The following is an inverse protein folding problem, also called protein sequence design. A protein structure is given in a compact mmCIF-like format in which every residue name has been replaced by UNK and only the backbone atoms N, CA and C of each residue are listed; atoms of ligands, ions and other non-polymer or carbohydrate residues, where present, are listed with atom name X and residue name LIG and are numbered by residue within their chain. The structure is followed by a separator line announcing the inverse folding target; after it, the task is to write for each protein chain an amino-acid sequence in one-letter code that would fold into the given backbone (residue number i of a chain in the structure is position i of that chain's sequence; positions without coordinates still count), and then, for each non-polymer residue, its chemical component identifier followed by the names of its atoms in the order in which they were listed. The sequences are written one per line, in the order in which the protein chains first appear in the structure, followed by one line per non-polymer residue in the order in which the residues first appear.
data_IF_165390850102
#
_entry.id   IF_165390850102
#
_cell.length_a   1.000
_cell.length_b   1.000
_cell.length_c   1.000
_cell.angle_alpha   90.00
_cell.angle_beta   90.00
_cell.angle_gamma   90.00
#
_symmetry.space_group_name_H-M   'P 1'
#
loop_
_entity.id
_entity.type
_entity.pdbx_description
1 polymer ?
#
# COMPACT_ATOMS: atom_id res chain seq x y z
N UNK A 1 11.21 -50.24 -75.17
CA UNK A 1 10.10 -51.66 -74.96
C UNK A 1 10.14 -52.63 -73.93
N UNK A 2 9.50 -52.98 -73.09
CA UNK A 2 9.60 -54.20 -72.31
C UNK A 2 10.20 -54.57 -71.05
N UNK A 3 10.30 -54.76 -70.28
CA UNK A 3 9.13 -55.32 -69.30
C UNK A 3 9.51 -56.13 -67.93
N UNK A 4 9.13 -55.88 -67.11
CA UNK A 4 8.37 -56.32 -66.23
C UNK A 4 9.13 -57.74 -65.63
N UNK A 5 9.38 -57.93 -64.32
CA UNK A 5 8.89 -59.20 -63.66
C UNK A 5 9.54 -59.18 -62.00
N UNK A 6 9.13 -59.07 -60.91
CA UNK A 6 7.81 -59.25 -59.90
C UNK A 6 8.27 -60.30 -59.02
N UNK A 7 7.99 -60.69 -57.42
CA UNK A 7 7.61 -61.46 -56.65
C UNK A 7 9.15 -61.86 -55.93
N UNK A 8 8.92 -61.80 -54.26
CA UNK A 8 7.93 -62.43 -53.44
C UNK A 8 8.59 -61.98 -51.87
N UNK A 9 7.85 -61.00 -50.92
CA UNK A 9 7.04 -60.75 -50.13
C UNK A 9 8.10 -61.42 -48.51
N UNK A 10 7.37 -60.83 -47.67
CA UNK A 10 7.44 -61.05 -45.65
C UNK A 10 7.93 -60.37 -44.75
N UNK A 11 7.28 -59.69 -43.99
CA UNK A 11 6.89 -59.27 -42.59
C UNK A 11 7.65 -59.43 -41.27
N UNK A 12 7.34 -58.55 -40.38
CA UNK A 12 6.69 -57.95 -40.12
C UNK A 12 7.00 -57.33 -38.48
N UNK A 13 6.49 -55.83 -38.56
CA UNK A 13 6.28 -55.42 -37.07
C UNK A 13 8.01 -54.81 -35.95
N UNK A 14 8.10 -53.54 -35.87
CA UNK A 14 7.70 -53.11 -34.37
C UNK A 14 8.50 -51.59 -34.16
N UNK A 15 7.72 -50.74 -33.23
CA UNK A 15 7.33 -49.71 -32.94
C UNK A 15 8.60 -48.86 -33.08
N UNK A 16 8.13 -47.17 -33.49
CA UNK A 16 8.87 -46.45 -33.02
C UNK A 16 8.86 -45.54 -32.37
N UNK A 17 9.88 -45.11 -31.56
CA UNK A 17 10.09 -43.81 -30.48
C UNK A 17 11.52 -43.15 -30.92
N UNK A 18 10.70 -42.01 -31.29
CA UNK A 18 11.75 -40.70 -31.40
C UNK A 18 12.70 -40.26 -30.26
N UNK A 19 14.00 -40.53 -30.58
CA UNK A 19 14.64 -39.44 -29.92
C UNK A 19 15.52 -38.52 -30.81
N UNK A 20 15.28 -37.27 -31.07
CA UNK A 20 16.28 -36.38 -31.82
C UNK A 20 16.41 -35.41 -31.29
N UNK A 21 18.04 -35.52 -31.54
CA UNK A 21 19.38 -34.85 -31.06
C UNK A 21 19.17 -33.56 -31.67
N UNK A 22 19.60 -32.87 -30.83
CA UNK A 22 20.38 -30.92 -30.65
C UNK A 22 20.71 -30.95 -32.04
N UNK A 23 20.35 -29.45 -32.32
CA UNK A 23 21.23 -28.40 -32.72
C UNK A 23 21.12 -27.08 -31.82
N UNK A 24 22.65 -27.29 -31.59
CA UNK A 24 22.18 -25.44 -31.04
C UNK A 24 22.34 -23.76 -31.74
N UNK A 25 21.13 -23.53 -32.04
CA UNK A 25 21.24 -21.85 -32.42
C UNK A 25 22.02 -21.60 -31.36
N UNK A 26 22.99 -20.17 -31.73
CA UNK A 26 23.34 -19.48 -30.78
C UNK A 26 22.25 -18.35 -30.26
N UNK A 27 22.39 -18.29 -29.24
CA UNK A 27 21.84 -17.06 -28.24
C UNK A 27 22.57 -15.81 -28.41
N UNK A 28 20.70 -15.46 -29.71
CA UNK A 28 21.18 -13.71 -29.72
C UNK A 28 21.08 -13.33 -28.05
N UNK A 29 22.18 -12.83 -27.42
CA UNK A 29 22.29 -11.95 -25.92
C UNK A 29 20.84 -11.14 -26.18
N UNK A 30 19.62 -11.33 -25.65
CA UNK A 30 18.70 -10.81 -25.57
C UNK A 30 19.66 -9.22 -24.84
N UNK A 31 18.84 -8.28 -25.15
CA UNK A 31 19.54 -6.64 -24.88
C UNK A 31 18.98 -7.17 -22.78
N UNK A 32 20.23 -6.69 -22.60
CA UNK A 32 19.79 -6.19 -20.89
C UNK A 32 18.78 -5.49 -20.52
N UNK A 33 17.34 -5.80 -20.40
CA UNK A 33 16.51 -5.06 -19.81
C UNK A 33 17.24 -4.01 -19.01
N UNK A 34 16.97 -2.71 -18.76
CA UNK A 34 17.47 -1.88 -18.02
C UNK A 34 16.93 -2.00 -16.65
N UNK A 35 17.69 -2.62 -15.64
CA UNK A 35 16.32 -2.66 -14.44
C UNK A 35 15.43 -1.16 -14.03
N UNK A 36 14.41 -1.85 -13.89
CA UNK A 36 12.99 -1.10 -13.80
C UNK A 36 13.58 0.14 -12.56
N UNK A 37 12.74 1.08 -13.39
CA UNK A 37 13.28 2.78 -12.49
C UNK A 37 12.62 2.66 -10.89
N UNK A 38 13.44 2.56 -9.61
CA UNK A 38 13.62 2.40 -8.36
C UNK A 38 12.00 2.78 -7.73
N UNK A 39 11.51 2.55 -6.59
CA UNK A 39 9.98 2.77 -6.40
C UNK A 39 10.22 4.65 -5.85
N UNK A 40 9.60 5.21 -5.99
CA UNK A 40 9.45 6.76 -6.21
C UNK A 40 8.22 7.13 -5.18
N UNK A 41 7.97 8.23 -4.61
CA UNK A 41 7.15 8.50 -4.09
C UNK A 41 6.42 9.98 -4.30
N UNK A 42 5.17 10.13 -5.18
CA UNK A 42 4.82 11.47 -5.32
C UNK A 42 3.99 12.19 -4.09
N UNK A 43 4.17 13.02 -3.54
CA UNK A 43 3.69 13.59 -2.57
C UNK A 43 2.80 15.23 -2.66
N UNK A 44 1.70 15.82 -2.30
CA UNK A 44 1.48 16.88 -2.43
C UNK A 44 0.90 17.36 -0.25
N UNK A 45 1.01 18.17 0.06
CA UNK A 45 0.59 18.28 1.46
C UNK A 45 0.08 19.63 1.78
N UNK A 46 -0.62 19.99 2.71
CA UNK A 46 -1.04 21.47 2.85
C UNK A 46 -0.35 22.26 3.47
N UNK A 47 0.90 21.76 4.05
CA UNK A 47 2.23 22.41 5.05
C UNK A 47 2.49 22.81 3.74
N UNK A 48 3.10 22.43 2.40
CA UNK A 48 3.38 23.08 1.20
C UNK A 48 2.71 23.54 0.57
N UNK A 49 1.33 24.29 0.91
CA UNK A 49 0.47 25.01 0.12
C UNK A 49 -0.06 24.21 -1.68
N UNK A 50 0.48 22.71 -1.51
CA UNK A 50 0.40 22.34 -2.85
C UNK A 50 -1.29 22.16 -3.46
N UNK A 51 -2.03 22.13 -2.68
CA UNK A 51 -3.87 22.21 -2.96
C UNK A 51 -4.37 23.22 -3.52
N UNK A 52 -3.37 24.43 -3.71
CA UNK A 52 -3.16 25.19 -4.58
C UNK A 52 -3.14 25.36 -6.19
N UNK A 53 -2.30 24.24 -6.24
CA UNK A 53 -1.73 24.19 -7.55
C UNK A 53 -2.84 22.78 -8.57
N UNK A 54 -3.91 22.67 -7.36
CA UNK A 54 -5.13 21.44 -7.97
C UNK A 54 -6.43 22.60 -8.98
N UNK A 55 -6.84 21.55 -9.62
CA UNK A 55 -8.20 21.75 -10.64
C UNK A 55 -9.22 21.37 -9.44
N UNK A 56 -10.10 22.83 -8.96
CA UNK A 56 -10.32 22.41 -7.87
C UNK A 56 -12.60 22.38 -8.46
N UNK A 57 -13.30 22.08 -7.98
CA UNK A 57 -14.68 22.08 -8.24
C UNK A 57 -15.66 22.20 -7.14
N UNK A 58 -16.09 23.48 -6.35
CA UNK A 58 -16.99 22.68 -5.07
C UNK A 58 -15.96 22.62 -3.92
N UNK A 59 -14.67 22.71 -3.71
CA UNK A 59 -13.13 22.70 -2.94
C UNK A 59 -12.87 23.97 -2.80
N UNK A 60 -12.18 24.35 -1.45
CA UNK A 60 -11.67 25.27 -1.45
C UNK A 60 -10.15 25.00 -0.14
N UNK A 61 -9.14 25.81 -0.63
CA UNK A 61 -7.83 25.87 0.25
C UNK A 61 -8.12 26.33 1.53
N UNK A 62 -7.85 25.66 2.47
CA UNK A 62 -7.76 26.63 4.03
C UNK A 62 -6.04 27.48 3.95
N UNK A 63 -6.87 28.63 5.39
CA UNK A 63 -5.52 29.09 5.54
C UNK A 63 -4.08 28.51 5.99
N UNK A 64 -4.41 27.28 6.29
CA UNK A 64 -2.94 26.18 6.78
C UNK A 64 -2.51 25.41 5.48
N UNK A 65 -3.69 25.60 4.66
CA UNK A 65 -2.77 24.76 3.48
C UNK A 65 -3.97 23.37 2.76
N UNK A 66 -5.19 23.04 3.60
CA UNK A 66 -5.76 21.90 3.56
C UNK A 66 -6.81 22.05 2.70
N UNK A 67 -7.58 21.04 1.99
CA UNK A 67 -8.24 20.88 1.15
C UNK A 67 -9.68 20.52 2.12
N UNK A 68 -10.99 21.57 1.53
CA UNK A 68 -12.29 21.34 2.26
C UNK A 68 -13.26 21.52 1.53
N UNK A 69 -14.44 21.10 1.64
CA UNK A 69 -15.93 21.61 0.58
C UNK A 69 -16.14 23.02 1.21
N UNK A 70 -16.32 23.02 0.08
CA UNK A 70 -17.23 24.87 -0.02
C UNK A 70 -18.52 24.87 0.37
N UNK A 71 -19.06 26.08 0.92
CA UNK A 71 -20.29 26.19 1.76
C UNK A 71 -21.71 25.63 1.08
N UNK A 72 -20.91 26.99 -0.49
CA UNK A 72 -21.82 26.84 -1.81
C UNK A 72 -21.96 25.21 -2.69
N UNK A 73 -20.68 24.08 -2.20
CA UNK A 73 -20.56 23.33 -2.78
C UNK A 73 -22.01 22.45 -3.51
N UNK A 74 -21.80 22.02 -4.73
CA UNK A 74 -23.08 21.28 -4.88
C UNK A 74 -23.66 20.06 -4.40
N UNK A 75 -25.01 19.56 -4.65
CA UNK A 75 -25.94 18.86 -3.92
C UNK A 75 -26.06 17.95 -4.34
N UNK A 76 -25.61 16.57 -3.92
CA UNK A 76 -26.35 15.28 -4.94
C UNK A 76 -26.70 14.68 -4.10
N UNK A 77 -27.84 13.53 -4.43
CA UNK A 77 -28.60 12.72 -3.89
C UNK A 77 -28.84 11.27 -4.54
N UNK A 78 -27.76 10.93 -5.52
CA UNK A 78 -27.69 9.72 -6.22
C UNK A 78 -27.37 8.84 -5.26
N UNK A 79 -28.30 7.71 -4.52
CA UNK A 79 -27.80 6.33 -4.26
C UNK A 79 -26.16 5.77 -5.08
N UNK A 80 -25.46 6.19 -4.53
CA UNK A 80 -24.07 5.12 -4.97
C UNK A 80 -24.51 3.69 -4.24
N UNK A 81 -24.89 2.66 -5.27
CA UNK A 81 -26.17 1.14 -5.11
C UNK A 81 -26.23 1.13 -4.01
N UNK A 82 -27.46 1.74 -2.64
CA UNK A 82 -27.23 1.28 -1.81
C UNK A 82 -27.06 0.05 -1.15
N UNK A 83 -26.87 -0.48 0.17
CA UNK A 83 -26.58 -1.63 0.71
C UNK A 83 -26.79 -1.62 1.94
N UNK A 84 -27.76 -2.08 2.60
CA UNK A 84 -27.50 -1.78 4.19
C UNK A 84 -27.23 -3.44 4.59
N UNK A 85 -26.44 -3.72 5.21
CA UNK A 85 -25.58 -4.62 5.44
C UNK A 85 -26.25 -5.71 6.66
N UNK A 86 -25.98 -6.57 7.14
CA UNK A 86 -26.72 -7.80 8.05
C UNK A 86 -26.42 -6.44 9.44
N UNK A 87 -24.97 -6.30 9.64
CA UNK A 87 -24.76 -5.63 10.49
C UNK A 87 -24.95 -4.37 10.72
N UNK A 88 -26.15 -3.96 10.20
CA UNK A 88 -26.72 -2.09 10.08
C UNK A 88 -25.82 -1.14 9.52
N UNK A 89 -24.74 -1.61 9.60
CA UNK A 89 -23.95 -0.13 8.10
C UNK A 89 -24.52 -0.02 7.03
N UNK A 90 -24.32 0.93 6.31
CA UNK A 90 -24.57 1.42 5.07
C UNK A 90 -23.61 1.10 4.05
N UNK A 91 -23.37 0.69 3.12
CA UNK A 91 -21.82 0.57 2.13
C UNK A 91 -21.81 1.99 1.35
N UNK A 92 -23.21 2.90 1.20
CA UNK A 92 -23.18 4.31 0.98
C UNK A 92 -24.82 5.10 0.91
N UNK A 93 -24.33 5.93 2.17
CA UNK A 93 -25.23 6.68 2.39
C UNK A 93 -26.62 7.10 1.29
N UNK A 94 -28.28 6.92 1.92
CA UNK A 94 -29.18 7.41 1.22
C UNK A 94 -29.60 8.46 1.70
N UNK A 95 -29.19 9.97 1.07
CA UNK A 95 -29.60 10.95 1.52
C UNK A 95 -28.43 12.23 0.61
N UNK A 96 -29.16 13.30 0.30
CA UNK A 96 -28.68 14.61 0.21
C UNK A 96 -27.42 14.70 0.71
N UNK A 97 -26.13 14.79 -0.12
CA UNK A 97 -24.98 15.15 0.27
C UNK A 97 -24.33 16.49 -0.84
N UNK A 98 -23.36 17.47 0.49
CA UNK A 98 -22.86 18.35 -0.92
C UNK A 98 -21.66 17.41 -1.16
N UNK A 99 -21.26 17.60 -2.75
CA UNK A 99 -19.57 17.04 -2.80
C UNK A 99 -18.84 18.12 -3.50
N UNK A 100 -17.47 17.85 -3.97
CA UNK A 100 -16.56 18.87 -4.66
C UNK A 100 -15.25 17.53 -4.85
N UNK A 101 -14.64 17.97 -5.42
CA UNK A 101 -13.58 17.39 -5.98
C UNK A 101 -12.39 18.36 -6.28
N UNK A 102 -11.05 17.58 -5.95
CA UNK A 102 -9.90 18.37 -6.55
C UNK A 102 -8.61 17.58 -7.36
N UNK A 103 -8.69 17.96 -8.38
CA UNK A 103 -8.12 17.00 -9.21
C UNK A 103 -6.36 17.28 -9.18
N UNK A 104 -5.18 16.61 -8.94
CA UNK A 104 -3.86 17.14 -9.06
C UNK A 104 -3.40 17.43 -10.25
N UNK A 105 -2.56 17.91 -10.73
CA UNK A 105 -1.28 18.71 -11.72
C UNK A 105 -1.10 17.25 -12.33
N UNK A 106 -0.75 17.22 -13.40
CA UNK A 106 0.21 15.81 -14.33
C UNK A 106 1.33 15.49 -13.61
N UNK A 107 1.47 14.55 -12.95
CA UNK A 107 2.77 14.13 -12.44
C UNK A 107 3.60 13.07 -13.63
N UNK A 108 4.61 13.50 -14.08
CA UNK A 108 4.88 12.87 -14.59
C UNK A 108 6.19 12.24 -14.01
N UNK A 109 6.45 10.70 -14.62
CA UNK A 109 7.26 9.70 -13.55
C UNK A 109 8.22 9.47 -14.77
N UNK A 110 9.03 10.29 -14.88
CA UNK A 110 10.44 9.35 -15.63
C UNK A 110 10.84 8.56 -15.74
N UNK A 111 10.93 7.05 -16.51
CA UNK A 111 11.10 5.64 -16.82
C UNK A 111 10.18 4.68 -16.53
N UNK A 112 9.02 5.53 -16.25
CA UNK A 112 7.85 4.74 -16.12
C UNK A 112 7.26 4.09 -14.50
N UNK A 113 5.77 3.60 -14.70
CA UNK A 113 5.69 2.86 -13.50
C UNK A 113 4.92 1.82 -14.05
N UNK A 114 4.29 1.00 -13.08
CA UNK A 114 3.14 0.12 -13.71
C UNK A 114 2.10 -0.52 -12.46
N UNK A 115 3.15 -0.27 -11.03
CA UNK A 115 2.14 -0.40 -10.00
C UNK A 115 2.10 1.33 -9.14
N UNK A 116 1.21 1.46 -8.45
CA UNK A 116 0.62 2.42 -7.89
C UNK A 116 -0.43 2.11 -6.41
N UNK A 117 0.15 2.87 -5.32
CA UNK A 117 -0.37 2.59 -4.07
C UNK A 117 -0.63 4.34 -3.87
N UNK A 118 -1.85 4.96 -3.72
CA UNK A 118 -2.37 5.83 -3.31
C UNK A 118 -2.23 5.90 -1.50
N UNK A 119 -1.71 7.39 -1.22
CA UNK A 119 -2.63 7.19 0.34
C UNK A 119 -2.86 8.83 0.67
N UNK A 120 -3.46 9.05 1.80
CA UNK A 120 -4.39 10.32 2.11
C UNK A 120 -4.46 10.24 3.21
N UNK A 121 -3.90 11.99 3.77
CA UNK A 121 -4.19 11.98 5.68
C UNK A 121 -5.46 13.29 5.43
N UNK A 122 -6.95 12.28 6.13
CA UNK A 122 -7.71 12.90 6.15
C UNK A 122 -8.92 12.85 7.12
N UNK A 123 -8.93 14.02 7.81
CA UNK A 123 -10.00 14.01 8.93
C UNK A 123 -11.32 13.87 7.96
N UNK A 124 -12.30 12.92 8.49
CA UNK A 124 -13.53 13.04 8.83
C UNK A 124 -14.31 13.54 9.64
N UNK A 125 -14.42 14.39 9.82
CA UNK A 125 -15.56 14.42 10.68
C UNK A 125 -17.04 13.74 10.44
N UNK A 126 -18.02 13.39 11.69
CA UNK A 126 -18.92 12.68 11.22
C UNK A 126 -20.37 13.12 10.44
N UNK A 127 -20.47 12.06 9.44
CA UNK A 127 -21.37 12.93 8.69
C UNK A 127 -20.74 13.28 7.24
N UNK A 128 -19.20 13.06 7.16
CA UNK A 128 -18.43 12.90 6.13
C UNK A 128 -17.59 12.21 5.64
N UNK A 129 -16.94 12.02 4.37
CA UNK A 129 -16.21 10.78 3.67
C UNK A 129 -15.36 11.73 2.39
N UNK A 130 -14.26 10.63 2.16
CA UNK A 130 -13.94 10.98 1.09
C UNK A 130 -13.78 10.01 0.11
N UNK A 131 -13.47 10.10 -1.47
CA UNK A 131 -13.25 9.00 -2.35
C UNK A 131 -11.79 9.35 -3.33
N UNK A 132 -11.04 8.37 -3.42
CA UNK A 132 -9.60 8.83 -4.49
C UNK A 132 -9.73 8.28 -5.56
N UNK A 133 -9.58 8.62 -6.79
CA UNK A 133 -9.26 7.90 -7.64
C UNK A 133 -8.01 8.48 -8.51
N UNK A 134 -7.79 7.90 -9.33
CA UNK A 134 -6.08 7.72 -9.98
C UNK A 134 -6.37 7.33 -11.71
N UNK A 135 -5.51 8.29 -12.43
CA UNK A 135 -5.39 7.75 -13.87
C UNK A 135 -4.30 7.77 -14.05
N UNK A 136 -3.89 6.86 -14.70
CA UNK A 136 -2.32 6.78 -15.83
C UNK A 136 -2.59 7.38 -16.77
N UNK A 137 -1.20 7.38 -17.28
CA UNK A 137 -1.10 8.01 -18.91
C UNK A 137 0.02 6.73 -19.51
N UNK A 138 -0.84 6.00 -20.50
CA UNK A 138 -0.01 4.97 -21.01
C UNK A 138 0.44 5.53 -22.73
N UNK A 139 1.29 5.14 -23.30
CA UNK A 139 1.47 5.85 -24.84
C UNK A 139 0.70 7.28 -25.28
N UNK A 140 1.06 8.18 -24.10
CA UNK A 140 0.50 9.31 -24.41
C UNK A 140 -1.61 9.41 -24.57
N UNK A 141 -1.95 8.19 -24.08
CA UNK A 141 -3.60 8.04 -23.30
C UNK A 141 -3.72 7.65 -22.42
N UNK A 142 -4.81 8.62 -21.61
CA UNK A 142 -4.84 8.47 -20.42
C UNK A 142 -5.80 6.98 -20.24
N UNK A 143 -5.32 6.52 -19.18
CA UNK A 143 -6.52 4.96 -18.40
C UNK A 143 -8.34 5.89 -18.03
N UNK A 144 -8.91 4.87 -18.19
CA UNK A 144 -10.31 5.64 -17.15
C UNK A 144 -9.44 6.17 -15.74
N UNK A 145 -10.58 6.54 -14.68
CA UNK A 145 -10.24 7.22 -13.65
C UNK A 145 -10.76 5.31 -12.95
N UNK A 146 -9.61 4.88 -11.98
CA UNK A 146 -9.94 3.66 -11.17
C UNK A 146 -9.83 4.32 -9.32
N UNK A 147 -10.50 3.52 -9.14
CA UNK A 147 -11.12 3.84 -7.72
C UNK A 147 -10.45 3.24 -6.24
N UNK A 148 -9.68 4.14 -5.82
CA UNK A 148 -8.90 3.50 -4.93
C UNK A 148 -8.99 3.35 -3.38
N UNK A 149 -10.49 3.49 -2.86
CA UNK A 149 -10.59 3.30 -1.54
C UNK A 149 -12.39 4.71 -1.50
N UNK A 150 -12.86 4.32 -0.52
CA UNK A 150 -13.99 5.43 0.16
C UNK A 150 -13.36 5.18 1.52
N UNK A 151 -13.13 6.34 2.02
CA UNK A 151 -13.06 6.51 3.24
C UNK A 151 -14.04 7.39 4.21
N UNK A 152 -14.18 6.88 5.30
CA UNK A 152 -14.48 7.82 6.22
C UNK A 152 -13.57 7.05 7.52
N UNK A 153 -14.20 7.78 8.94
CA UNK A 153 -13.02 7.50 9.93
C UNK A 153 -13.98 6.69 10.69
N UNK A 154 -15.51 7.22 10.90
CA UNK A 154 -16.75 6.43 11.18
C UNK A 154 -17.11 5.74 10.72
N UNK A 155 -18.42 4.70 10.94
CA UNK A 155 -18.69 3.73 9.43
C UNK A 155 -19.94 4.43 8.84
N UNK A 156 -20.46 5.67 9.38
CA UNK A 156 -21.57 6.50 8.80
C UNK A 156 -20.83 7.87 8.35
N UNK A 157 -21.29 7.99 7.64
CA UNK A 157 -22.27 7.72 6.94
C UNK A 157 -22.38 6.66 5.76
N UNK A 158 -21.08 6.66 5.55
CA UNK A 158 -20.25 5.20 4.90
C UNK A 158 -19.19 4.70 5.36
N UNK A 159 -19.70 3.04 5.65
CA UNK A 159 -18.58 2.21 5.77
C UNK A 159 -17.74 1.87 4.66
N UNK A 160 -16.32 2.14 5.40
CA UNK A 160 -15.04 2.59 4.02
C UNK A 160 -14.58 1.01 3.63
N UNK A 161 -14.37 1.35 2.57
CA UNK A 161 -14.48 -0.03 1.28
C UNK A 161 -13.56 0.56 0.43
N UNK A 162 -12.63 -0.60 -0.10
CA UNK A 162 -12.32 -0.70 -1.74
C UNK A 162 -13.22 -1.00 -2.45
N UNK A 163 -13.01 -0.89 -3.92
CA UNK A 163 -14.13 -0.95 -5.08
C UNK A 163 -13.41 -2.31 -6.03
N UNK A 164 -14.48 -3.07 -6.02
CA UNK A 164 -14.44 -4.89 -6.35
C UNK A 164 -14.48 -4.54 -7.92
N UNK A 165 -14.20 -5.35 -9.03
CA UNK A 165 -14.75 -5.53 -10.71
C UNK A 165 -13.71 -4.91 -11.01
N UNK A 166 -12.41 -3.64 -10.70
CA UNK A 166 -12.10 -3.17 -11.69
C UNK A 166 -10.90 -3.70 -12.30
N UNK A 167 -10.94 -3.70 -13.73
CA UNK A 167 -10.19 -4.75 -14.47
C UNK A 167 -11.03 -4.32 -16.22
N UNK A 168 -9.89 -3.46 -16.70
CA UNK A 168 -9.76 -3.56 -18.29
C UNK A 168 -8.50 -3.81 -19.08
N UNK A 169 -8.67 -3.60 -20.53
CA UNK A 169 -6.97 -3.30 -20.92
C UNK A 169 -5.82 -2.73 -20.45
N UNK A 170 -6.09 -1.91 -19.63
CA UNK A 170 -4.89 -0.95 -19.19
C UNK A 170 -4.36 -1.36 -17.86
N UNK A 171 -5.15 -1.85 -16.89
CA UNK A 171 -4.90 -2.41 -15.58
C UNK A 171 -6.23 -3.30 -14.69
N UNK A 172 -5.41 -3.00 -13.06
CA UNK A 172 -6.85 -3.64 -12.69
C UNK A 172 -6.12 -3.30 -11.26
N UNK A 173 -6.89 -3.10 -10.13
CA UNK A 173 -7.36 -2.88 -8.78
C UNK A 173 -7.45 -3.83 -7.94
N UNK A 174 -6.20 -4.19 -7.16
CA UNK A 174 -5.96 -5.13 -6.27
C UNK A 174 -6.41 -4.20 -5.00
N UNK A 175 -7.22 -4.39 -4.44
CA UNK A 175 -7.95 -3.50 -3.25
C UNK A 175 -7.42 -2.23 -2.77
N UNK A 176 -6.12 -1.67 -2.87
CA UNK A 176 -5.67 -0.16 -2.88
C UNK A 176 -4.28 0.06 -3.63
N UNK A 177 -4.19 -1.55 -4.45
CA UNK A 177 -2.81 -1.07 -5.66
C UNK A 177 -3.63 -1.63 -7.34
N UNK A 178 -3.65 -0.21 -7.45
CA UNK A 178 -3.40 -0.43 -9.13
C UNK A 178 -2.22 -0.30 -9.61
N UNK A 179 -2.55 -2.02 -10.58
CA UNK A 179 -1.37 -2.99 -10.91
C UNK A 179 -1.62 -2.31 -12.99
N UNK A 180 -0.81 -1.79 -13.50
CA UNK A 180 -1.05 -1.50 -14.72
C UNK A 180 -0.58 -2.82 -15.82
N UNK A 181 -0.88 -3.17 -17.00
CA UNK A 181 -0.84 -3.99 -17.55
C UNK A 181 0.80 -3.71 -18.69
N UNK A 182 0.92 -2.84 -18.89
CA UNK A 182 2.11 -1.14 -19.58
C UNK A 182 2.12 -0.42 -18.97
N UNK A 183 4.17 -0.45 -18.93
CA UNK A 183 4.35 1.36 -18.06
C UNK A 183 3.45 2.36 -18.67
N UNK A 184 2.76 3.11 -17.66
CA UNK A 184 2.64 4.59 -17.65
C UNK A 184 3.46 5.39 -17.56
N UNK A 185 3.64 6.38 -18.11
CA UNK A 185 4.79 7.99 -17.51
C UNK A 185 4.07 8.79 -16.89
N UNK A 186 3.11 8.68 -16.46
CA UNK A 186 2.52 10.25 -15.95
C UNK A 186 1.34 9.68 -15.35
N UNK A 187 0.86 10.25 -14.17
CA UNK A 187 -0.46 9.93 -13.47
C UNK A 187 -1.34 11.48 -13.00
N UNK A 188 -2.56 11.19 -12.46
CA UNK A 188 -3.44 12.38 -11.91
C UNK A 188 -4.09 11.64 -10.78
N UNK A 189 -4.07 12.72 -9.60
CA UNK A 189 -4.91 11.99 -8.61
C UNK A 189 -5.89 12.63 -7.99
N UNK A 190 -7.76 12.41 -8.23
CA UNK A 190 -8.53 13.16 -8.00
C UNK A 190 -9.18 12.79 -6.24
N UNK A 191 -9.27 13.55 -5.34
CA UNK A 191 -9.61 13.51 -4.06
C UNK A 191 -10.91 14.44 -4.51
N UNK A 192 -12.06 13.14 -4.14
CA UNK A 192 -13.33 13.74 -3.51
C UNK A 192 -13.51 13.88 -2.62
N UNK A 193 -14.42 15.08 -1.98
CA UNK A 193 -15.17 15.28 -0.17
C UNK A 193 -16.56 15.05 -0.48
N UNK A 194 -16.89 14.46 0.31
CA UNK A 194 -18.47 14.20 0.67
C UNK A 194 -18.90 15.35 2.40
N UNK A 195 -19.76 15.53 1.49
CA UNK A 195 -20.45 15.38 3.46
C UNK A 195 -22.61 15.94 3.61
N UNK A 196 -22.85 15.17 4.41
CA UNK A 196 -24.17 14.61 4.79
C UNK A 196 -24.15 16.03 5.78
N UNK A 197 -23.43 16.48 6.52
CA UNK A 197 -23.61 17.31 7.51
C UNK A 197 -22.95 18.97 7.04
N UNK A 198 -24.21 19.61 7.13
CA UNK A 198 -23.99 20.96 6.37
C UNK A 198 -23.55 22.12 7.22
N UNK A 199 -22.88 21.31 8.53
CA UNK A 199 -21.56 22.24 9.45
C UNK A 199 -20.51 21.41 9.26
N UNK A 200 -20.21 20.26 9.17
CA UNK A 200 -18.81 19.55 8.37
C UNK A 200 -18.42 19.40 7.23
N UNK A 201 -17.21 19.31 7.38
CA UNK A 201 -16.46 19.22 5.79
C UNK A 201 -15.23 18.33 6.29
N UNK A 202 -14.84 17.08 4.89
CA UNK A 202 -13.93 16.48 5.69
C UNK A 202 -12.44 17.57 5.35
N UNK A 203 -11.56 17.27 5.82
CA UNK A 203 -10.20 17.85 5.87
C UNK A 203 -9.09 16.89 5.39
N UNK A 204 -8.42 17.51 4.26
CA UNK A 204 -7.43 16.54 3.66
C UNK A 204 -6.15 17.21 3.61
N UNK A 205 -5.04 16.83 4.28
CA UNK A 205 -4.03 17.23 4.99
C UNK A 205 -2.57 16.94 3.56
N UNK A 206 -2.84 16.00 3.19
CA UNK A 206 -2.50 15.05 2.10
C UNK A 206 -2.47 14.27 1.07
N UNK A 207 -1.81 14.09 -0.12
CA UNK A 207 -2.30 13.33 -1.34
C UNK A 207 -0.71 12.48 -1.36
N UNK A 208 -0.71 11.63 -1.79
CA UNK A 208 0.82 10.37 -1.97
C UNK A 208 0.41 9.80 -3.01
N UNK A 209 1.52 8.59 -4.02
CA UNK A 209 1.83 8.01 -4.76
C UNK A 209 2.20 6.85 -4.95
N UNK A 210 2.75 5.85 -3.88
CA UNK A 210 3.98 5.26 -4.02
C UNK A 210 3.91 4.76 -5.44
N UNK A 211 4.48 4.82 -6.50
CA UNK A 211 5.19 4.42 -7.70
C UNK A 211 5.88 3.53 -7.72
N UNK A 212 5.74 1.96 -8.18
CA UNK A 212 7.27 1.08 -8.44
C UNK A 212 6.78 0.43 -10.06
N UNK A 213 8.29 -0.49 -10.70
CA UNK A 213 7.86 -1.00 -11.65
C UNK A 213 8.07 -2.28 -11.39
N UNK A 214 7.21 -3.20 -11.99
CA UNK A 214 7.06 -4.42 -11.17
C UNK A 214 8.39 -5.46 -11.75
N UNK A 215 8.89 -4.64 -12.93
CA UNK A 215 9.88 -5.73 -13.84
C UNK A 215 11.16 -5.26 -12.69
N UNK A 216 11.49 -4.16 -12.32
CA UNK A 216 11.90 -3.69 -11.59
C UNK A 216 12.55 -4.81 -10.44
N UNK A 217 14.32 -4.82 -10.92
CA UNK A 217 14.63 -5.88 -9.14
C UNK A 217 15.59 -4.59 -8.45
N UNK A 218 14.42 -4.88 -6.98
CA UNK A 218 15.20 -3.39 -6.32
C UNK A 218 16.41 -4.62 -5.58
N UNK A 219 17.49 -4.07 -4.96
CA UNK A 219 18.47 -4.64 -4.35
C UNK A 219 19.08 -3.87 -3.15
N UNK A 220 18.98 -5.15 -2.46
CA UNK A 220 19.19 -4.50 -0.55
C UNK A 220 21.33 -4.16 -0.55
N UNK A 221 21.45 -2.63 -1.02
CA UNK A 221 22.39 -2.25 -0.91
C UNK A 221 23.37 -2.78 0.50
N UNK A 222 24.83 -2.49 0.55
CA UNK A 222 25.24 -2.70 1.48
C UNK A 222 24.74 -1.67 2.68
N UNK A 223 24.11 -2.20 3.37
CA UNK A 223 23.73 -1.44 4.86
C UNK A 223 24.67 -0.50 5.10
N UNK A 224 23.80 0.49 5.90
CA UNK A 224 24.32 1.72 6.83
C UNK A 224 24.70 1.21 8.08
N UNK A 225 25.77 0.67 7.90
CA UNK A 225 26.16 0.32 9.35
C UNK A 225 26.58 0.53 10.90
N UNK A 226 25.55 2.22 10.36
CA UNK A 226 26.08 2.91 11.49
C UNK A 226 25.60 2.91 12.61
N UNK A 227 23.92 2.39 12.13
CA UNK A 227 22.68 2.46 12.85
C UNK A 227 22.47 0.80 13.36
N UNK A 228 23.63 -0.07 13.28
CA UNK A 228 23.46 -1.37 13.32
C UNK A 228 23.74 -1.54 15.16
N UNK A 229 22.94 -2.33 15.91
CA UNK A 229 22.65 -2.36 17.16
C UNK A 229 21.72 -1.28 17.64
N UNK A 230 21.21 0.00 16.72
CA UNK A 230 20.20 0.54 17.27
C UNK A 230 19.13 -0.17 17.23
N UNK A 231 17.94 -0.33 18.18
CA UNK A 231 16.48 -0.77 18.77
C UNK A 231 15.61 0.28 18.90
N UNK A 232 14.42 0.99 18.30
CA UNK A 232 13.59 1.86 19.03
C UNK A 232 12.91 0.67 20.14
N UNK A 233 12.28 1.80 21.41
CA UNK A 233 11.29 0.94 21.95
C UNK A 233 9.91 1.00 21.53
N UNK A 234 9.40 0.04 20.52
CA UNK A 234 8.26 0.25 20.24
C UNK A 234 7.53 -0.73 21.07
N UNK A 235 6.16 -0.29 21.42
CA UNK A 235 5.43 -1.39 22.11
C UNK A 235 4.99 -2.78 21.13
N UNK A 236 4.73 -3.75 21.68
CA UNK A 236 4.46 -5.18 21.26
C UNK A 236 2.97 -5.48 21.68
N UNK A 237 2.67 -5.68 20.55
CA UNK A 237 1.46 -6.20 20.69
C UNK A 237 1.01 -7.29 19.56
N UNK A 238 0.17 -8.45 20.24
CA UNK A 238 0.25 -9.98 20.02
C UNK A 238 -1.41 -9.68 19.55
N UNK A 239 -1.67 -10.32 18.11
CA UNK A 239 -2.78 -10.18 17.48
C UNK A 239 -4.05 -11.72 17.68
N UNK A 240 -3.14 -12.84 18.65
CA UNK A 240 -3.09 -13.48 18.59
C UNK A 240 -4.20 -13.90 20.34
N UNK A 241 -3.86 -12.68 20.79
CA UNK A 241 -4.70 -12.59 22.15
C UNK A 241 -6.62 -12.06 22.00
N UNK A 242 -6.64 -12.31 20.94
CA UNK A 242 -8.03 -12.04 20.22
C UNK A 242 -8.45 -13.27 19.41
N UNK A 243 -9.00 -14.21 19.65
CA UNK A 243 -9.80 -15.43 19.18
C UNK A 243 -10.70 -15.04 18.10
N UNK A 244 -11.37 -13.76 18.43
CA UNK A 244 -12.48 -13.24 17.56
C UNK A 244 -12.22 -12.32 16.68
N UNK A 245 -10.97 -13.22 15.84
CA UNK A 245 -10.83 -12.54 14.74
C UNK A 245 -9.53 -11.48 14.47
N UNK A 246 -8.36 -11.74 15.53
CA UNK A 246 -7.43 -11.44 15.59
C UNK A 246 -6.41 -12.15 14.62
N UNK A 247 -6.18 -13.58 14.42
CA UNK A 247 -5.54 -14.24 13.46
C UNK A 247 -5.28 -13.64 12.38
N UNK A 248 -6.24 -12.43 11.88
CA UNK A 248 -5.99 -12.26 10.67
C UNK A 248 -5.86 -10.14 10.44
N UNK A 249 -5.62 -10.03 11.62
CA UNK A 249 -4.93 -8.39 12.09
C UNK A 249 -3.74 -7.94 12.31
N UNK A 250 -3.07 -8.57 11.55
CA UNK A 250 -1.91 -8.39 11.56
C UNK A 250 -1.32 -6.60 11.09
N UNK A 251 -2.18 -6.08 10.15
CA UNK A 251 -1.69 -4.98 10.29
C UNK A 251 -2.29 -4.07 10.96
N UNK A 252 -4.00 -3.87 11.65
CA UNK A 252 -3.83 -2.89 12.55
C UNK A 252 -3.35 -3.20 13.78
N UNK A 253 -3.02 -4.60 13.74
CA UNK A 253 -2.01 -4.82 15.72
C UNK A 253 -0.41 -3.85 15.23
N UNK A 254 0.03 -4.30 13.90
CA UNK A 254 1.54 -3.27 13.69
C UNK A 254 0.93 -1.79 13.34
N UNK A 255 -0.06 -1.57 13.15
CA UNK A 255 -0.31 -0.09 12.94
C UNK A 255 -0.71 0.39 14.19
N UNK A 256 -1.18 -0.51 15.65
CA UNK A 256 -1.35 -0.24 17.05
C UNK A 256 -0.56 0.12 17.55
N UNK A 257 0.67 -1.01 17.46
CA UNK A 257 2.10 -0.86 17.51
C UNK A 257 2.97 0.51 17.51
N UNK A 258 3.23 0.71 15.91
CA UNK A 258 3.26 2.50 15.67
C UNK A 258 2.84 3.35 16.53
N UNK A 259 1.38 3.40 16.14
CA UNK A 259 0.73 4.87 16.77
C UNK A 259 0.93 4.78 18.87
N UNK A 260 1.01 3.80 19.30
CA UNK A 260 1.58 3.69 20.28
C UNK A 260 3.51 4.27 20.74
N UNK A 261 3.95 3.62 19.96
CA UNK A 261 5.40 4.42 19.80
C UNK A 261 5.34 6.01 19.37
N UNK A 262 4.64 6.46 18.70
CA UNK A 262 4.46 7.68 18.24
C UNK A 262 3.29 8.51 19.51
N UNK A 263 2.90 8.00 20.55
CA UNK A 263 2.09 8.40 21.45
C UNK A 263 2.71 8.25 22.69
N UNK A 264 4.25 7.57 22.60
CA UNK A 264 5.02 7.87 23.51
C UNK A 264 6.01 8.89 23.58
N UNK A 265 6.53 9.27 22.09
CA UNK A 265 7.66 9.67 21.78
C UNK A 265 6.92 11.25 21.87
N UNK A 266 5.84 11.81 21.36
CA UNK A 266 5.02 13.36 21.43
C UNK A 266 4.43 13.79 22.50
N UNK A 267 4.36 12.13 23.94
CA UNK A 267 3.20 12.74 24.97
C UNK A 267 1.81 12.93 24.11
N UNK A 268 1.37 12.35 23.38
CA UNK A 268 -0.09 12.23 22.89
C UNK A 268 -0.97 11.13 23.17
N UNK A 269 -1.34 11.07 24.67
CA UNK A 269 -2.01 9.65 24.82
C UNK A 269 -3.24 9.34 24.16
N UNK A 270 -3.66 10.12 22.89
CA UNK A 270 -4.66 9.83 22.17
C UNK A 270 -4.70 9.53 20.88
N UNK A 271 -2.88 9.13 20.71
CA UNK A 271 -2.78 8.08 19.81
C UNK A 271 -2.36 6.36 20.07
N UNK A 272 -2.82 6.53 21.63
CA UNK A 272 -2.56 4.67 22.27
C UNK A 272 -3.62 4.46 22.12
N UNK A 273 -3.87 3.57 20.99
CA UNK A 273 -5.19 2.39 20.75
C UNK A 273 -4.99 0.91 21.24
N UNK A 274 -6.22 0.77 21.02
CA UNK A 274 -5.96 -1.38 21.24
C UNK A 274 -6.23 -1.85 19.95
N UNK A 275 -5.98 -2.81 20.04
CA UNK A 275 -5.98 -3.82 19.38
C UNK A 275 -7.24 -4.13 17.76
N UNK A 276 -8.34 -4.39 19.02
CA UNK A 276 -9.46 -4.39 18.41
C UNK A 276 -10.01 -3.30 17.71
N UNK A 277 -9.54 -2.15 18.33
CA UNK A 277 -10.66 -0.62 17.81
C UNK A 277 -9.51 -0.07 16.83
N UNK A 278 -8.31 -0.93 16.56
CA UNK A 278 -7.69 -0.50 14.94
C UNK A 278 -7.91 -1.30 13.95
N UNK A 279 -8.50 -2.77 14.31
CA UNK A 279 -9.25 -3.38 13.58
C UNK A 279 -10.54 -2.83 13.02
N UNK A 280 -11.23 -2.67 13.85
CA UNK A 280 -13.16 -2.09 13.80
C UNK A 280 -12.53 -0.84 12.91
N UNK A 281 -11.52 0.04 13.47
CA UNK A 281 -11.14 1.69 11.92
C UNK A 281 -10.62 1.59 11.13
N UNK A 282 -10.00 -0.14 10.57
CA UNK A 282 -8.96 -0.03 9.22
C UNK A 282 -9.92 -1.28 8.73
N UNK A 283 -10.87 -1.74 9.15
CA UNK A 283 -11.51 -2.91 8.32
C UNK A 283 -13.00 -2.28 7.01
N UNK A 284 -11.86 -2.69 6.11
CA UNK A 284 -12.71 -2.69 4.93
C UNK A 284 -13.76 -3.67 4.29
N UNK A 285 -14.91 -3.30 3.85
CA UNK A 285 -16.07 -3.31 4.16
C UNK A 285 -16.18 -4.62 2.77
N UNK A 286 -15.80 -3.96 1.45
CA UNK A 286 -15.41 -5.10 0.23
C UNK A 286 -14.81 -6.29 0.44
N UNK A 287 -13.23 -5.50 1.15
CA UNK A 287 -12.25 -6.64 1.29
C UNK A 287 -12.50 -7.89 2.29
N UNK A 288 -13.40 -7.56 2.99
CA UNK A 288 -13.86 -8.31 4.59
C UNK A 288 -12.67 -8.20 5.52
N UNK A 289 -12.09 -7.38 5.24
CA UNK A 289 -10.66 -7.82 6.45
C UNK A 289 -9.88 -6.33 6.42
N UNK A 290 -8.36 -6.24 7.14
CA UNK A 290 -8.27 -5.21 7.80
C UNK A 290 -6.84 -4.76 6.56
N UNK A 291 -6.96 -5.83 5.75
CA UNK A 291 -5.55 -5.92 5.03
C UNK A 291 -5.50 -4.64 4.02
N UNK A 292 -6.33 -3.92 4.11
CA UNK A 292 -6.18 -2.31 3.20
C UNK A 292 -5.02 -1.72 3.79
N UNK A 293 -4.07 -1.96 3.13
CA UNK A 293 -2.40 -1.10 3.69
C UNK A 293 -3.08 0.53 3.91
N UNK A 294 -3.36 1.34 2.73
CA UNK A 294 -3.63 2.65 2.67
C UNK A 294 -4.98 2.99 4.06
N UNK A 295 -6.01 2.47 4.30
CA UNK A 295 -6.91 2.45 5.44
C UNK A 295 -5.93 2.46 6.32
N UNK A 296 -4.95 1.45 6.61
CA UNK A 296 -4.14 1.31 8.36
C UNK A 296 -3.43 2.56 8.03
N UNK A 297 -2.77 2.99 6.93
CA UNK A 297 -2.21 4.50 7.42
C UNK A 297 -2.98 5.78 7.13
N UNK A 298 -4.06 5.54 6.53
CA UNK A 298 -5.30 6.54 6.62
C UNK A 298 -5.61 6.72 7.91
N UNK A 299 -6.17 5.97 8.86
CA UNK A 299 -6.80 5.37 10.13
C UNK A 299 -5.37 6.40 11.05
N UNK A 300 -4.46 5.78 11.39
CA UNK A 300 -3.36 6.50 12.11
C UNK A 300 -2.90 8.14 11.37
N UNK A 301 -3.15 8.22 10.39
CA UNK A 301 -2.60 10.16 10.05
C UNK A 301 -4.29 10.71 10.31
N UNK A 302 -5.22 10.30 11.04
CA UNK A 302 -6.05 10.85 11.67
C UNK A 302 -6.38 11.12 12.66
N UNK A 303 -5.38 10.16 13.50
CA UNK A 303 -5.78 9.88 15.47
C UNK A 303 -4.95 11.12 15.49
N UNK A 304 -4.95 11.62 16.74
CA UNK A 304 -4.79 12.73 17.72
C UNK A 304 -4.53 14.02 16.62
N UNK A 305 -6.06 14.38 16.06
CA UNK A 305 -6.20 15.08 15.46
C UNK A 305 -5.01 15.74 14.11
N UNK A 306 -4.72 14.64 13.04
CA UNK A 306 -3.57 14.76 12.70
C UNK A 306 -2.14 14.69 13.03
N UNK A 307 -1.67 14.40 14.38
CA UNK A 307 -0.34 14.72 15.05
C UNK A 307 0.55 13.81 13.91
N UNK A 308 0.35 13.08 12.84
CA UNK A 308 1.13 12.21 12.40
C UNK A 308 0.76 12.59 10.77
N UNK A 309 1.32 12.14 9.48
CA UNK A 309 1.56 11.65 8.62
C UNK A 309 1.58 10.12 8.21
N UNK A 310 1.03 9.90 7.43
CA UNK A 310 1.02 8.07 7.20
C UNK A 310 0.78 7.75 5.89
N UNK A 311 1.73 7.20 5.77
CA UNK A 311 1.64 6.48 3.89
C UNK A 311 2.24 5.11 3.75
N UNK A 312 1.49 4.52 2.87
CA UNK A 312 2.48 3.18 1.70
C UNK A 312 3.53 4.21 1.31
N UNK A 313 4.70 3.61 1.80
CA UNK A 313 6.38 3.73 0.71
C UNK A 313 6.44 2.26 0.04
N UNK A 314 7.13 2.21 -0.83
CA UNK A 314 7.83 1.18 -1.77
C UNK A 314 9.21 1.43 -1.33
N UNK A 315 9.56 0.54 -0.74
CA UNK A 315 11.71 0.99 -0.54
C UNK A 315 11.95 0.01 -1.15
N UNK A 316 13.32 0.34 -1.56
CA UNK A 316 14.11 -0.97 -2.80
C UNK A 316 15.09 -1.42 -1.69
N UNK A 317 15.09 -1.12 -0.33
CA UNK A 317 16.50 -1.93 0.48
C UNK A 317 16.18 -1.76 2.03
N UNK A 318 16.78 -2.31 2.74
CA UNK A 318 16.78 -2.11 4.41
C UNK A 318 17.99 -1.36 4.85
N UNK A 319 18.82 -0.44 3.50
CA UNK A 319 19.83 1.09 3.89
C UNK A 319 18.33 1.89 4.09
N UNK A 320 17.33 2.27 3.60
CA UNK A 320 16.25 2.87 3.43
C UNK A 320 15.68 3.29 4.97
N UNK A 321 15.62 1.62 5.37
CA UNK A 321 14.70 1.79 6.73
C UNK A 321 15.77 2.21 7.26
N UNK A 322 17.28 1.53 7.42
CA UNK A 322 18.29 1.98 7.94
C UNK A 322 18.20 3.73 8.62
N UNK A 323 17.66 4.21 7.58
CA UNK A 323 18.10 5.89 7.51
C UNK A 323 16.77 6.09 8.28
N UNK A 324 15.95 5.71 8.49
CA UNK A 324 14.50 5.75 9.28
C UNK A 324 14.68 5.37 10.43
N UNK A 325 15.11 4.54 10.69
CA UNK A 325 15.84 4.02 12.42
C UNK A 325 16.66 5.01 12.61
N UNK A 326 17.51 5.65 12.18
CA UNK A 326 18.50 6.68 12.40
C UNK A 326 17.69 7.72 12.89
N UNK A 327 16.74 8.05 12.17
CA UNK A 327 15.93 9.20 12.52
C UNK A 327 14.77 8.93 13.58
N UNK A 328 14.53 7.75 14.06
CA UNK A 328 13.80 7.44 15.11
C UNK A 328 12.00 7.13 14.70
N UNK A 329 12.54 6.37 13.52
CA UNK A 329 10.57 6.19 12.86
C UNK A 329 11.07 4.76 12.58
N UNK A 330 10.30 3.75 13.12
CA UNK A 330 10.26 2.61 12.59
C UNK A 330 8.71 2.43 12.24
N UNK A 331 9.11 1.05 11.28
CA UNK A 331 8.49 0.83 10.38
C UNK A 331 7.34 -0.31 10.16
N UNK A 332 6.34 -0.55 9.51
CA UNK A 332 5.47 -1.91 8.94
C UNK A 332 6.32 -2.16 7.87
N UNK A 333 6.55 -3.78 7.53
CA UNK A 333 6.55 -4.39 5.87
C UNK A 333 5.88 -5.30 6.24
N UNK A 334 5.39 -5.20 5.16
CA UNK A 334 4.25 -6.83 4.42
C UNK A 334 5.48 -7.69 4.05
N UNK A 335 5.34 -8.87 4.75
CA UNK A 335 5.70 -10.01 4.20
C UNK A 335 5.14 -10.78 4.00
N UNK A 336 5.37 -12.02 2.61
CA UNK A 336 4.86 -13.08 2.57
C UNK A 336 6.17 -14.54 1.78
N UNK A 337 6.10 -15.51 2.61
CA UNK A 337 7.02 -16.75 2.55
C UNK A 337 6.43 -17.64 2.43
N UNK A 338 6.96 -19.22 2.09
CA UNK A 338 6.99 -20.21 1.87
C UNK A 338 7.07 -20.85 3.19
N UNK A 339 7.15 -22.35 3.66
CA UNK A 339 7.61 -22.85 4.79
C UNK A 339 9.10 -22.81 4.55
N UNK A 340 9.61 -22.56 5.73
CA UNK A 340 11.74 -22.87 5.77
C UNK A 340 12.63 -21.50 4.95
N UNK A 341 11.49 -20.55 4.61
CA UNK A 341 12.22 -19.16 4.17
C UNK A 341 12.36 -18.36 5.08
N UNK A 342 11.60 -18.29 6.51
CA UNK A 342 12.22 -17.57 7.47
C UNK A 342 11.73 -17.74 9.12
N UNK A 343 13.43 -18.18 9.50
CA UNK A 343 13.65 -19.41 10.52
C UNK A 343 13.53 -18.46 11.52
N UNK A 344 12.81 -18.89 12.58
CA UNK A 344 12.19 -18.17 13.41
C UNK A 344 10.71 -17.48 13.65
N UNK A 345 10.38 -18.23 12.50
CA UNK A 345 8.35 -17.49 12.59
C UNK A 345 7.90 -17.99 12.88
N UNK A 346 6.71 -17.27 14.02
CA UNK A 346 5.57 -18.23 14.87
C UNK A 346 4.44 -19.00 13.87
N UNK A 347 4.81 -18.82 12.49
CA UNK A 347 3.88 -19.10 12.01
C UNK A 347 4.53 -20.08 10.66
N UNK A 348 4.21 -20.75 9.91
CA UNK A 348 5.07 -22.12 9.26
C UNK A 348 4.58 -21.42 7.66
N UNK A 349 4.09 -20.20 6.90
CA UNK A 349 3.89 -19.90 6.22
C UNK A 349 2.96 -18.58 6.49
N UNK A 350 3.16 -17.71 4.91
CA UNK A 350 1.85 -16.93 5.10
C UNK A 350 1.86 -16.18 3.37
N UNK A 351 0.64 -16.01 3.28
CA UNK A 351 0.62 -15.52 1.60
C UNK A 351 0.63 -13.76 1.63
N UNK A 352 0.77 -13.36 2.84
CA UNK A 352 0.85 -11.96 3.72
C UNK A 352 0.28 -11.72 5.37
N UNK A 353 1.52 -11.45 5.43
CA UNK A 353 1.69 -10.66 7.00
C UNK A 353 2.76 -9.10 7.05
N UNK A 354 1.75 -8.87 8.15
CA UNK A 354 2.52 -7.55 8.46
C UNK A 354 3.09 -7.38 10.26
N UNK A 355 4.53 -7.09 10.18
CA UNK A 355 5.55 -6.74 11.04
C UNK A 355 5.80 -6.08 11.25
N UNK A 356 6.29 -4.95 12.53
CA UNK A 356 7.27 -3.86 12.66
C UNK A 356 8.78 -3.85 12.90
N UNK A 357 8.96 -3.61 11.96
CA UNK A 357 10.72 -3.26 11.93
C UNK A 357 11.42 -1.88 13.02
N UNK A 358 11.80 -2.35 13.62
CA UNK A 358 12.10 -1.87 15.04
C UNK A 358 14.04 -1.29 15.26
N UNK A 359 14.60 -2.03 14.18
CA UNK A 359 15.85 -1.74 14.99
C UNK A 359 16.88 -2.74 14.03
N UNK A 360 17.77 -3.10 14.11
CA UNK A 360 19.15 -3.88 13.51
C UNK A 360 19.55 -4.38 14.79
N UNK A 361 20.38 -5.69 14.85
CA UNK A 361 21.36 -6.21 15.84
C UNK A 361 22.54 -5.43 15.02
N UNK A 362 23.59 -5.70 16.10
CA UNK A 362 25.19 -5.37 15.92
C UNK A 362 25.68 -6.07 14.33
N UNK A 363 25.24 -7.30 14.15
CA UNK A 363 25.68 -7.88 12.87
C UNK A 363 24.68 -7.14 11.40
N UNK A 364 23.21 -6.44 11.96
CA UNK A 364 22.75 -5.78 10.76
C UNK A 364 21.74 -6.80 10.70
N UNK A 365 21.26 -8.02 11.52
CA UNK A 365 20.30 -8.81 11.40
C UNK A 365 18.67 -8.13 11.73
N UNK A 366 17.67 -8.48 11.36
CA UNK A 366 16.79 -7.23 11.69
C UNK A 366 15.98 -7.78 12.69
N UNK A 367 15.52 -6.33 13.57
CA UNK A 367 14.99 -6.76 14.82
C UNK A 367 13.43 -6.43 14.72
N UNK A 368 12.72 -7.12 15.07
CA UNK A 368 10.80 -6.78 14.60
C UNK A 368 10.00 -7.39 15.62
N UNK A 369 9.30 -6.53 15.91
CA UNK A 369 7.87 -7.55 16.63
C UNK A 369 6.86 -7.52 15.35
N UNK A 370 6.64 -9.30 15.98
CA UNK A 370 5.65 -9.62 14.97
C UNK A 370 4.56 -10.09 15.24
N UNK A 371 3.37 -9.75 15.39
CA UNK A 371 1.73 -9.91 15.75
C UNK A 371 1.34 -11.63 15.93
N UNK A 372 1.94 -12.45 15.40
CA UNK A 372 1.58 -13.42 15.21
C UNK A 372 2.00 -14.24 16.50
N UNK A 373 3.54 -14.11 17.37
CA UNK A 373 3.75 -14.95 18.33
C UNK A 373 2.16 -14.38 19.22
N UNK A 374 1.98 -15.80 20.24
CA UNK A 374 0.82 -15.34 21.09
C UNK A 374 0.62 -14.52 22.24
N UNK A 375 1.67 -13.68 22.82
CA UNK A 375 1.48 -12.96 23.50
C UNK A 375 2.44 -11.29 23.37
N UNK A 376 2.22 -10.00 24.18
CA UNK A 376 2.90 -9.25 24.32
C UNK A 376 4.32 -9.10 24.11
N UNK A 377 4.56 -10.06 25.25
CA UNK A 377 5.71 -10.33 25.64
C UNK A 377 6.98 -10.90 24.45
N UNK A 378 6.30 -11.77 23.76
CA UNK A 378 6.97 -12.75 23.02
C UNK A 378 6.76 -12.24 21.53
N UNK A 379 6.50 -11.53 21.17
CA UNK A 379 6.22 -10.72 19.77
C UNK A 379 7.77 -10.32 19.18
N UNK A 380 8.64 -10.01 20.38
CA UNK A 380 9.95 -9.10 19.55
C UNK A 380 10.99 -10.82 19.33
N UNK A 381 11.22 -10.53 17.80
CA UNK A 381 11.99 -11.25 16.78
C UNK A 381 13.25 -10.89 16.26
N UNK A 382 13.95 -11.53 15.71
CA UNK A 382 15.11 -11.21 15.08
C UNK A 382 14.85 -11.71 14.27
N UNK A 383 15.24 -11.40 12.86
CA UNK A 383 15.18 -12.43 11.89
C UNK A 383 15.84 -11.91 10.78
N UNK A 384 16.83 -13.06 9.97
CA UNK A 384 18.22 -12.98 9.47
C UNK A 384 17.68 -12.02 8.44
N UNK A 385 18.82 -10.68 8.12
CA UNK A 385 18.05 -9.87 7.39
C UNK A 385 17.69 -10.55 5.89
N UNK A 386 18.71 -11.49 4.96
CA UNK A 386 18.75 -12.09 3.27
C UNK A 386 17.14 -13.21 3.61
N UNK A 387 16.90 -13.45 4.91
CA UNK A 387 15.31 -14.33 4.61
C UNK A 387 14.47 -12.97 4.92
N UNK A 388 14.48 -12.20 5.27
CA UNK A 388 13.46 -11.31 5.36
C UNK A 388 13.56 -10.21 4.11
N UNK A 389 14.50 -10.40 3.50
CA UNK A 389 14.66 -9.50 2.74
C UNK A 389 14.07 -9.91 1.74
N UNK A 390 14.26 -11.12 0.79
CA UNK A 390 13.73 -12.61 0.15
C UNK A 390 11.87 -12.46 0.90
N UNK A 391 11.51 -12.46 1.92
CA UNK A 391 10.19 -12.22 2.16
C UNK A 391 9.11 -10.97 2.28
N UNK A 392 10.12 -9.66 2.45
CA UNK A 392 9.66 -8.43 1.76
C UNK A 392 9.38 -8.32 0.62
N UNK A 393 10.38 -8.91 -0.26
CA UNK A 393 10.63 -8.17 -1.59
C UNK A 393 9.43 -8.74 -2.60
N UNK A 394 8.32 -10.18 -1.69
CA UNK A 394 6.60 -10.70 -2.25
C UNK A 394 5.93 -9.44 -2.34
N UNK A 395 5.69 -8.32 -1.37
CA UNK A 395 5.36 -6.89 -1.37
C UNK A 395 5.60 -6.21 -2.39
N UNK A 396 7.08 -6.37 -2.64
CA UNK A 396 7.84 -5.23 -3.75
C UNK A 396 7.92 -4.19 -2.30
N UNK A 397 8.47 -4.39 -1.91
CA UNK A 397 9.15 -3.09 -0.87
C UNK A 397 7.83 -2.48 -0.37
N UNK A 398 6.90 -2.91 0.20
CA UNK A 398 5.49 -2.19 0.97
C UNK A 398 5.83 -2.08 2.35
N UNK A 399 5.43 -0.58 2.76
CA UNK A 399 6.08 -0.18 4.04
C UNK A 399 5.52 0.72 4.84
N UNK A 400 4.93 0.57 5.80
CA UNK A 400 3.80 1.82 6.19
C UNK A 400 4.72 2.66 7.24
N UNK A 401 4.90 3.69 6.98
CA UNK A 401 6.03 4.95 7.59
C UNK A 401 4.74 5.80 8.19
N UNK A 402 4.92 6.24 9.19
CA UNK A 402 4.23 7.18 10.04
C UNK A 402 4.75 8.01 10.49
N UNK A 403 5.18 9.46 10.29
CA UNK A 403 6.12 10.44 11.41
C UNK A 403 5.28 11.54 11.40
N UNK A 404 5.53 12.43 12.61
CA UNK A 404 4.87 13.77 12.93
C UNK A 404 4.72 14.66 11.60
N UNK A 405 4.02 15.52 11.80
CA UNK A 405 3.12 16.08 11.06
C UNK A 405 4.06 17.63 10.91
N UNK A 406 4.41 18.32 10.46
CA UNK A 406 4.93 19.23 10.08
C UNK A 406 6.49 19.14 10.43
N UNK A 407 7.17 17.96 10.06
CA UNK A 407 8.44 16.89 9.68
C UNK A 407 8.71 16.68 8.63
N UNK A 408 10.01 16.56 7.87
CA UNK A 408 10.11 16.00 6.67
C UNK A 408 10.60 14.23 7.26
N UNK A 409 10.16 13.70 5.84
CA UNK A 409 11.09 12.19 6.21
C UNK A 409 12.99 12.56 5.77
N UNK A 410 13.81 11.22 6.13
CA UNK A 410 15.33 11.99 6.13
C UNK A 410 15.75 12.28 4.39
N UNK A 411 16.34 13.18 4.26
CA UNK A 411 17.02 13.11 2.61
C UNK A 411 17.07 12.24 2.06
N UNK A 412 17.21 11.76 0.71
CA UNK A 412 17.53 10.80 -0.01
C UNK A 412 17.03 9.17 0.64
N UNK A 413 15.84 9.78 0.82
CA UNK A 413 15.05 8.55 2.12
C UNK A 413 14.47 7.44 0.98
N UNK A 414 13.86 8.35 -0.28
CA UNK A 414 13.18 7.68 -1.27
C UNK A 414 12.89 8.90 -2.64
N UNK A 415 12.97 8.40 -3.90
CA UNK A 415 12.60 9.56 -4.72
C UNK A 415 11.79 9.99 -4.72
N UNK A 416 11.52 11.26 -4.51
CA UNK A 416 10.47 12.01 -4.75
C UNK A 416 9.69 12.89 -6.31
N UNK A 417 9.08 12.89 -6.52
CA UNK A 417 8.55 13.41 -7.74
C UNK A 417 7.88 14.22 -7.12
N UNK A 418 8.61 16.01 -7.40
CA UNK A 418 8.18 16.94 -6.89
C UNK A 418 7.15 17.46 -8.48
#
# INVERSE_FOLDING_TARGET
MNARSLSTLALLITSTQTACVSQQKGREELPVEEPGAPARLWRRSASERDFERFTREGTAVTADGALVLEASARTDSVPVPAGRLEDGSTRYHEATYRLGSAISEVQLVPGGFNSVIPSFDALTPPGTWVKVTLAARIEGVWTKDYHLGVWAFDKEPVARHSVEGQGDADGQVFTDTLNLKRRADALRMTVWLFSSNPEATPRVRALSAAVSDKQGVAWDGGGDRSVWGTVLEVPGHSQMLYPDGGPVWCSPTSTTMLLAYWGRRLGRPELVTTVPSSADRTYDWVYKGTGNWVFNTAYASAMGDGALHGAVLRLDGFAQVERLIAAGIPVSISIAYEEGELTGSPVRSSDGHLIVLKGFTPEGDVVCNDPAFKTDETVSVTYKREELWRAWQHSRGATYVLWPSGTALPVELIGVLR
#
